data_IF_730856045157
#
_entry.id   IF_730856045157
#
_cell.length_a   1.000
_cell.length_b   1.000
_cell.length_c   1.000
_cell.angle_alpha   90.00
_cell.angle_beta   90.00
_cell.angle_gamma   90.00
#
_symmetry.space_group_name_H-M   'P 1'
#
loop_
_entity.id
_entity.type
_entity.pdbx_description
1 polymer ?
#
# COMPACT_ATOMS: atom_id res chain seq x y z
N UNK A 1 -5.16 67.32 -18.09
CA UNK A 1 -4.99 66.66 -18.64
C UNK A 1 -3.44 66.14 -19.19
N UNK A 2 -3.62 64.09 -18.79
CA UNK A 2 -2.75 63.33 -19.71
C UNK A 2 -1.27 63.47 -19.47
N UNK A 3 0.27 62.52 -18.95
CA UNK A 3 -0.35 61.22 -18.76
C UNK A 3 0.89 60.59 -17.94
N UNK A 4 0.84 59.57 -17.07
CA UNK A 4 2.07 59.16 -16.74
C UNK A 4 1.46 57.59 -17.29
N UNK A 5 2.79 57.16 -18.07
CA UNK A 5 2.74 55.85 -19.07
C UNK A 5 4.32 55.19 -18.57
N UNK A 6 4.74 55.14 -17.34
CA UNK A 6 6.00 53.75 -17.00
C UNK A 6 5.00 52.96 -16.39
N UNK A 7 5.34 51.65 -17.29
CA UNK A 7 5.06 50.18 -16.89
C UNK A 7 5.76 49.34 -18.04
N UNK A 8 7.45 49.14 -18.38
CA UNK A 8 7.64 48.05 -17.60
C UNK A 8 7.17 46.67 -17.55
N UNK A 9 7.75 45.98 -18.59
CA UNK A 9 7.53 44.58 -18.10
C UNK A 9 7.65 43.92 -17.36
N UNK A 10 6.23 42.94 -17.10
CA UNK A 10 6.50 42.26 -15.65
C UNK A 10 5.10 41.30 -16.38
N UNK A 11 5.43 40.03 -16.77
CA UNK A 11 4.55 38.89 -17.27
C UNK A 11 5.21 38.10 -17.95
N UNK A 12 6.82 37.24 -17.14
CA UNK A 12 6.16 35.91 -18.21
C UNK A 12 7.50 35.36 -16.63
N UNK A 13 7.01 34.76 -15.76
CA UNK A 13 7.16 34.10 -14.98
C UNK A 13 6.16 33.26 -13.71
N UNK A 14 5.45 33.08 -14.44
CA UNK A 14 3.98 32.82 -13.56
C UNK A 14 3.82 31.08 -13.68
N UNK A 15 4.82 30.65 -14.88
CA UNK A 15 4.25 29.01 -15.36
C UNK A 15 4.96 27.66 -15.02
N UNK A 16 5.28 27.54 -14.07
CA UNK A 16 5.95 26.83 -13.55
C UNK A 16 5.52 25.96 -12.06
N UNK A 17 4.66 26.05 -11.48
CA UNK A 17 4.06 26.08 -10.21
C UNK A 17 3.16 24.65 -10.25
N UNK A 18 1.93 23.98 -11.44
CA UNK A 18 0.90 23.98 -11.06
C UNK A 18 1.13 22.04 -11.60
N UNK A 19 2.29 21.53 -11.46
CA UNK A 19 2.27 20.09 -12.41
C UNK A 19 2.83 19.41 -10.88
N UNK A 20 3.30 20.23 -9.88
CA UNK A 20 4.10 19.40 -8.74
C UNK A 20 2.89 18.82 -7.28
N UNK A 21 1.65 20.05 -7.52
CA UNK A 21 0.83 19.67 -6.72
C UNK A 21 0.03 18.55 -6.42
N UNK A 22 -0.13 18.13 -7.68
CA UNK A 22 -1.46 16.67 -7.96
C UNK A 22 -0.38 15.55 -7.41
N UNK A 23 1.08 15.38 -7.62
CA UNK A 23 1.52 14.10 -7.80
C UNK A 23 1.96 13.78 -6.17
N UNK A 24 2.47 15.31 -5.43
CA UNK A 24 2.24 15.08 -4.16
C UNK A 24 1.05 14.85 -2.86
N UNK A 25 -0.13 15.56 -3.59
CA UNK A 25 -1.19 14.76 -2.85
C UNK A 25 -1.70 13.68 -3.48
N UNK A 26 -1.39 13.04 -4.49
CA UNK A 26 -1.69 11.41 -4.43
C UNK A 26 -0.57 10.38 -3.56
N UNK A 27 0.28 10.67 -3.64
CA UNK A 27 1.48 10.13 -2.94
C UNK A 27 1.29 10.20 -1.37
N UNK A 28 1.08 11.51 -0.92
CA UNK A 28 0.12 11.54 0.29
C UNK A 28 -1.27 10.82 0.49
N UNK A 29 -2.00 10.90 0.10
CA UNK A 29 -3.19 10.12 -0.24
C UNK A 29 -2.69 8.68 -0.10
N UNK A 30 -1.86 8.15 -0.62
CA UNK A 30 -1.15 6.75 -0.82
C UNK A 30 -0.82 5.98 0.57
N UNK A 31 0.24 7.53 0.98
CA UNK A 31 0.73 7.07 2.28
C UNK A 31 -0.39 7.25 3.38
N UNK A 32 -1.37 7.36 3.52
CA UNK A 32 -2.59 7.57 4.60
C UNK A 32 -3.25 6.46 4.38
N UNK A 33 -3.51 5.72 3.07
CA UNK A 33 -4.35 4.82 3.06
C UNK A 33 -3.36 3.83 3.65
N UNK A 34 -2.29 2.96 2.97
CA UNK A 34 -1.28 2.41 3.51
C UNK A 34 -0.95 2.70 5.40
N UNK A 35 -1.32 3.92 5.82
CA UNK A 35 -1.03 3.97 7.14
C UNK A 35 -2.21 3.39 7.63
N UNK A 36 -3.50 3.31 7.30
CA UNK A 36 -4.59 2.82 7.80
C UNK A 36 -4.74 1.40 7.74
N UNK A 37 -4.35 0.91 6.46
CA UNK A 37 -4.39 -0.52 6.13
C UNK A 37 -3.02 -1.25 7.50
N UNK A 38 -1.83 -0.43 7.30
CA UNK A 38 -1.04 -0.90 8.58
C UNK A 38 -1.53 -1.04 9.74
N UNK A 39 -2.33 -0.15 10.17
CA UNK A 39 -3.26 -0.02 11.57
C UNK A 39 -3.83 -1.45 12.08
N UNK A 40 -4.77 -1.96 10.43
CA UNK A 40 -5.80 -3.11 10.24
C UNK A 40 -4.81 -4.22 10.77
N UNK A 41 -3.88 -3.76 10.13
CA UNK A 41 -2.78 -5.36 9.66
C UNK A 41 -2.48 -5.67 11.82
N UNK A 42 -1.51 -4.22 11.89
CA UNK A 42 -1.31 -4.75 13.42
C UNK A 42 -2.32 -4.88 14.25
N UNK A 43 -3.36 -4.38 14.48
CA UNK A 43 -4.30 -4.86 14.95
C UNK A 43 -5.34 -6.29 15.40
N UNK A 44 -5.47 -6.57 13.61
CA UNK A 44 -5.83 -7.90 13.82
C UNK A 44 -4.65 -9.39 14.11
N UNK A 45 -3.38 -8.88 14.07
CA UNK A 45 -2.36 -10.11 14.66
C UNK A 45 -2.46 -9.55 15.60
N UNK A 46 -2.56 -8.42 16.75
CA UNK A 46 -2.53 -8.40 17.85
C UNK A 46 -3.91 -9.15 18.75
N UNK A 47 -5.01 -9.07 17.98
CA UNK A 47 -5.90 -10.11 18.80
C UNK A 47 -5.99 -11.37 18.18
N UNK A 48 -5.10 -11.51 16.94
CA UNK A 48 -5.13 -13.09 16.55
C UNK A 48 -3.68 -13.30 16.41
N UNK A 49 -2.87 -13.67 17.31
CA UNK A 49 -1.26 -13.87 16.87
C UNK A 49 -0.81 -14.55 16.11
N UNK A 50 -1.48 -15.49 16.30
CA UNK A 50 -1.66 -16.72 14.33
C UNK A 50 -1.74 -16.36 13.22
N UNK A 51 -1.92 -15.06 13.13
CA UNK A 51 -2.38 -14.21 11.64
C UNK A 51 -0.86 -13.84 11.57
N UNK A 52 0.06 -13.76 11.87
CA UNK A 52 1.73 -13.75 11.86
C UNK A 52 1.71 -14.19 10.83
N UNK A 53 1.78 -15.45 10.71
CA UNK A 53 2.09 -16.73 10.09
C UNK A 53 1.88 -16.08 8.73
N UNK A 54 0.99 -15.25 8.48
CA UNK A 54 0.17 -15.35 7.22
C UNK A 54 0.85 -14.03 6.83
N UNK A 55 1.22 -12.94 7.86
CA UNK A 55 1.71 -11.83 7.50
C UNK A 55 3.24 -11.90 6.79
N UNK A 56 4.43 -12.94 7.53
CA UNK A 56 5.58 -13.72 7.26
C UNK A 56 5.35 -13.84 5.26
N UNK A 57 3.93 -15.13 5.70
CA UNK A 57 3.94 -15.40 4.20
C UNK A 57 3.96 -14.55 3.09
N UNK A 58 3.12 -13.33 3.01
CA UNK A 58 2.57 -12.45 2.29
C UNK A 58 4.30 -11.74 1.97
N UNK A 59 5.07 -11.66 2.65
CA UNK A 59 6.49 -10.78 3.12
C UNK A 59 6.99 -11.67 2.49
N UNK A 60 6.97 -12.42 2.26
CA UNK A 60 7.92 -13.67 1.96
C UNK A 60 7.53 -13.47 0.83
N UNK A 61 6.76 -13.80 0.02
CA UNK A 61 5.97 -13.67 -0.94
C UNK A 61 6.08 -12.89 -1.90
N UNK A 62 6.34 -11.31 -1.25
CA UNK A 62 6.48 -10.07 -1.71
C UNK A 62 7.46 -10.07 -2.18
N UNK A 63 8.62 -10.30 -1.37
CA UNK A 63 9.95 -11.00 -1.42
C UNK A 63 10.70 -11.48 -3.13
N UNK A 64 9.98 -12.61 -2.75
CA UNK A 64 10.02 -13.70 -4.29
C UNK A 64 9.41 -13.63 -5.33
N UNK A 65 8.63 -13.02 -5.37
CA UNK A 65 7.56 -12.25 -6.54
C UNK A 65 7.83 -10.74 -7.06
N UNK A 66 8.53 -10.06 -6.01
CA UNK A 66 8.80 -8.64 -6.45
C UNK A 66 10.37 -8.12 -6.80
N UNK A 67 10.45 -7.06 -7.02
CA UNK A 67 11.95 -6.60 -6.97
C UNK A 67 13.26 -7.03 -6.74
N UNK A 68 13.04 -8.11 -6.24
CA UNK A 68 14.30 -8.70 -5.05
C UNK A 68 14.27 -7.81 -3.94
N UNK A 69 13.74 -7.18 -3.73
CA UNK A 69 13.60 -6.87 -1.83
C UNK A 69 13.80 -7.78 -1.23
N UNK A 70 14.38 -7.25 0.03
CA UNK A 70 13.95 -8.25 1.69
C UNK A 70 12.52 -8.10 2.13
N UNK A 71 12.73 -9.34 2.68
CA UNK A 71 11.04 -9.56 3.21
C UNK A 71 10.76 -8.72 4.02
N UNK A 72 11.58 -8.20 5.18
CA UNK A 72 11.45 -7.08 6.31
C UNK A 72 11.43 -5.82 5.83
N UNK A 73 12.00 -5.53 4.29
CA UNK A 73 11.84 -4.50 3.49
C UNK A 73 10.57 -3.24 4.24
N UNK A 74 10.43 -1.74 4.06
CA UNK A 74 9.22 -0.99 4.06
C UNK A 74 8.19 -1.30 2.73
N UNK A 75 8.50 -1.92 1.87
CA UNK A 75 7.85 -2.29 0.32
C UNK A 75 7.02 -3.63 0.76
N UNK A 76 7.99 -4.45 1.12
CA UNK A 76 7.18 -6.20 2.26
C UNK A 76 5.96 -5.75 3.00
N UNK A 77 6.35 -5.00 3.82
CA UNK A 77 5.81 -4.18 4.76
C UNK A 77 4.36 -3.41 4.52
N UNK A 78 4.09 -2.79 3.43
CA UNK A 78 3.34 -2.06 2.62
C UNK A 78 2.45 -3.13 2.03
N UNK A 79 3.16 -4.06 1.98
CA UNK A 79 2.36 -5.04 0.47
C UNK A 79 1.95 -5.89 1.36
N UNK A 80 2.44 -6.72 2.61
CA UNK A 80 0.91 -7.28 3.50
C UNK A 80 -0.09 -6.36 3.91
N UNK A 81 0.35 -4.98 4.40
CA UNK A 81 -0.83 -4.06 4.76
C UNK A 81 -1.69 -4.16 3.98
N UNK A 82 -1.64 -3.74 2.83
CA UNK A 82 -2.58 -3.78 1.54
C UNK A 82 -3.55 -5.05 1.12
N UNK A 83 -2.39 -6.04 1.40
CA UNK A 83 -3.12 -7.23 1.28
C UNK A 83 -4.22 -7.87 2.51
N UNK A 84 -3.84 -7.05 3.61
CA UNK A 84 -5.03 -7.49 4.93
C UNK A 84 -6.06 -6.71 4.87
N UNK A 85 -5.70 -4.95 4.22
CA UNK A 85 -6.78 -4.31 4.32
C UNK A 85 -7.61 -4.64 3.02
N UNK A 86 -7.22 -5.55 1.94
CA UNK A 86 -8.33 -6.18 0.66
C UNK A 86 -9.05 -7.23 1.53
N UNK A 87 -8.50 -8.19 2.30
CA UNK A 87 -8.93 -9.09 3.02
C UNK A 87 -10.57 -8.32 3.81
N UNK A 88 -10.30 -7.88 4.44
CA UNK A 88 -11.04 -6.65 5.75
C UNK A 88 -11.97 -6.08 5.16
N UNK A 89 -11.92 -5.54 3.99
CA UNK A 89 -12.73 -4.81 2.66
C UNK A 89 -13.95 -5.94 1.88
N UNK A 90 -13.38 -6.94 2.26
CA UNK A 90 -14.33 -8.24 1.47
C UNK A 90 -14.10 -8.12 -0.26
N UNK A 91 -13.00 -7.39 -0.84
CA UNK A 91 -12.53 -7.65 -1.67
C UNK A 91 -12.34 -9.06 -2.35
N UNK A 92 -11.36 -9.79 -1.92
CA UNK A 92 -11.35 -10.88 -1.79
C UNK A 92 -12.41 -12.43 -1.53
N UNK A 93 -13.20 -12.58 -2.34
CA UNK A 93 -14.51 -13.68 -2.21
C UNK A 93 -14.06 -14.83 -1.56
N UNK A 94 -12.54 -15.42 -1.60
CA UNK A 94 -12.78 -16.71 -1.39
C UNK A 94 -11.91 -16.38 0.42
N UNK A 95 -11.95 -15.34 0.74
CA UNK A 95 -11.01 -15.12 2.08
C UNK A 95 -11.36 -15.55 3.12
N UNK A 96 -12.46 -15.99 3.53
CA UNK A 96 -13.24 -16.67 4.90
C UNK A 96 -13.37 -17.67 4.45
N UNK A 97 -13.03 -18.48 3.62
CA UNK A 97 -13.01 -19.92 2.92
C UNK A 97 -11.32 -20.14 3.85
N UNK A 98 -10.45 -19.93 3.45
CA UNK A 98 -8.74 -19.55 3.35
C UNK A 98 -8.86 -19.62 5.04
N UNK A 99 -9.07 -18.26 5.58
CA UNK A 99 -9.68 -18.25 6.94
C UNK A 99 -10.00 -19.23 7.96
N UNK A 100 -10.77 -19.63 7.90
CA UNK A 100 -11.59 -20.65 8.03
C UNK A 100 -10.66 -21.97 7.94
N UNK A 101 -10.06 -22.61 7.14
CA UNK A 101 -9.38 -23.41 6.84
C UNK A 101 -7.76 -23.47 7.57
N UNK A 102 -7.57 -21.82 7.79
CA UNK A 102 -6.10 -21.83 8.53
C UNK A 102 -6.50 -21.97 10.36
N UNK A 103 -7.94 -21.25 10.97
CA UNK A 103 -8.71 -20.93 12.00
C UNK A 103 -8.39 -22.48 12.47
N UNK A 104 -8.81 -23.38 11.53
CA UNK A 104 -8.94 -25.12 12.31
C UNK A 104 -7.65 -25.75 12.39
N UNK A 105 -6.43 -25.23 11.74
CA UNK A 105 -5.25 -26.20 11.31
C UNK A 105 -4.08 -24.79 10.85
N UNK A 106 -3.73 -23.96 11.73
CA UNK A 106 -2.63 -23.36 11.62
C UNK A 106 -1.37 -23.33 11.01
N UNK A 107 -0.74 -23.65 10.03
CA UNK A 107 0.83 -24.17 9.79
C UNK A 107 0.92 -23.00 8.17
N UNK A 108 2.25 -23.22 7.67
CA UNK A 108 3.21 -22.61 6.89
C UNK A 108 2.44 -22.57 5.71
N UNK A 109 2.13 -24.31 4.90
CA UNK A 109 1.22 -24.49 4.19
C UNK A 109 -0.29 -23.59 3.89
N UNK A 110 -1.02 -23.45 5.02
CA UNK A 110 -2.09 -22.88 4.97
C UNK A 110 -1.95 -21.62 5.19
N UNK A 111 -0.88 -20.48 5.41
CA UNK A 111 -0.27 -19.49 5.47
C UNK A 111 -0.31 -19.32 4.42
N UNK A 112 0.20 -20.02 3.34
CA UNK A 112 0.84 -19.64 2.05
C UNK A 112 -0.63 -19.75 0.80
N UNK A 113 -1.59 -20.32 1.42
CA UNK A 113 -3.20 -20.40 0.98
C UNK A 113 -3.65 -18.82 0.21
N UNK A 114 -3.11 -18.16 1.50
CA UNK A 114 -3.53 -16.69 1.04
C UNK A 114 -2.72 -15.81 0.24
N UNK A 115 -1.62 -16.47 -0.45
CA UNK A 115 -0.47 -15.86 -1.62
C UNK A 115 -0.92 -16.14 -3.12
N UNK A 116 -1.64 -17.12 -2.96
CA UNK A 116 -2.24 -17.76 -4.35
C UNK A 116 -2.96 -17.51 -5.39
N UNK A 117 -3.51 -16.29 -4.62
CA UNK A 117 -4.32 -15.56 -5.92
C UNK A 117 -3.69 -14.09 -5.46
N UNK A 118 -2.82 -13.23 -5.14
CA UNK A 118 -1.94 -11.92 -5.06
C UNK A 118 -1.24 -12.20 -5.73
N UNK A 119 -0.80 -11.59 -6.95
CA UNK A 119 0.61 -10.69 -7.65
C UNK A 119 1.05 -9.32 -6.79
N UNK A 120 1.90 -9.34 -7.15
CA UNK A 120 2.70 -7.79 -7.19
C UNK A 120 1.83 -6.64 -7.83
N UNK A 121 0.77 -6.61 -8.71
CA UNK A 121 0.37 -5.94 -9.48
C UNK A 121 -1.03 -5.23 -8.62
N UNK A 122 -0.93 -6.27 -7.18
CA UNK A 122 -1.91 -6.04 -6.09
C UNK A 122 -1.85 -4.75 -5.15
N UNK A 123 -0.58 -4.37 -4.77
CA UNK A 123 0.04 -3.85 -3.95
C UNK A 123 1.01 -2.80 -4.69
N UNK A 124 1.81 -3.20 -5.92
CA UNK A 124 2.96 -2.22 -6.21
C UNK A 124 2.83 -0.80 -6.36
N UNK A 125 1.68 -0.50 -6.96
CA UNK A 125 1.13 0.47 -7.30
C UNK A 125 0.76 1.65 -6.31
N UNK A 126 0.41 1.21 -5.63
CA UNK A 126 0.15 1.84 -4.40
C UNK A 126 1.44 1.83 -3.17
N UNK A 127 2.11 0.72 -3.05
CA UNK A 127 3.29 0.82 -2.72
C UNK A 127 4.53 1.72 -3.08
N UNK A 128 4.35 1.91 -4.23
CA UNK A 128 5.47 2.87 -4.89
C UNK A 128 5.25 4.18 -4.52
N UNK A 129 4.18 4.77 -4.53
CA UNK A 129 3.47 5.70 -3.63
C UNK A 129 3.96 5.92 -2.53
N UNK A 130 3.59 5.03 -1.79
CA UNK A 130 3.65 5.16 -0.07
C UNK A 130 4.78 5.37 0.55
N UNK A 131 5.51 4.69 -0.36
CA UNK A 131 7.21 4.77 -0.09
C UNK A 131 7.99 5.77 -0.66
#
# INVERSE_FOLDING_TARGET
MKGLWLSMLAGLLGGLSVIGGNALAADRKAQDMVGEMAQVRDSLIAKHPSLAAIDDAVRADCSAKGEGVAPDSPFCSCASAVTFGLWMSGMDPKMVDRLNVFLQAPSAEAASAFTAYQGPELYAPLCRRAI
#
